data_IF_316273356665
#
_entry.id   IF_316273356665
#
_cell.length_a   1.000
_cell.length_b   1.000
_cell.length_c   1.000
_cell.angle_alpha   90.00
_cell.angle_beta   90.00
_cell.angle_gamma   90.00
#
_symmetry.space_group_name_H-M   'P 1'
#
loop_
_entity.id
_entity.type
_entity.pdbx_description
1 polymer ?
#
# COMPACT_ATOMS: atom_id res chain seq x y z
N UNK A 1 -4.46 -15.80 -42.19
CA UNK A 1 -4.10 -14.62 -40.93
C UNK A 1 -3.58 -16.14 -39.81
N UNK A 2 -2.14 -15.93 -39.20
CA UNK A 2 -1.78 -16.84 -38.19
C UNK A 2 -2.61 -16.30 -37.18
N UNK A 3 -3.14 -17.06 -36.31
CA UNK A 3 -3.56 -17.35 -34.53
C UNK A 3 -2.80 -16.41 -34.05
N UNK A 4 -3.17 -15.25 -33.61
CA UNK A 4 -2.14 -14.71 -32.64
C UNK A 4 -2.96 -15.27 -31.06
N UNK A 5 -1.66 -16.05 -31.03
CA UNK A 5 -1.66 -16.75 -29.46
C UNK A 5 -0.80 -15.69 -28.37
N UNK A 6 -1.87 -15.82 -27.44
CA UNK A 6 -1.08 -15.12 -26.12
C UNK A 6 -0.95 -15.87 -25.21
N UNK A 7 0.80 -15.47 -24.58
CA UNK A 7 1.20 -16.40 -23.61
C UNK A 7 0.49 -15.71 -22.37
N UNK A 8 -0.11 -16.37 -21.49
CA UNK A 8 -0.86 -15.90 -19.77
C UNK A 8 0.68 -15.38 -19.32
N UNK A 9 1.49 -16.51 -19.57
CA UNK A 9 3.18 -16.87 -18.55
C UNK A 9 4.00 -14.88 -18.46
N UNK A 10 3.11 -14.13 -19.69
CA UNK A 10 3.94 -12.93 -19.90
C UNK A 10 3.42 -11.65 -18.80
N UNK A 11 1.61 -11.79 -18.79
CA UNK A 11 0.91 -11.40 -17.59
C UNK A 11 1.46 -11.80 -16.56
N UNK A 12 1.43 -12.84 -16.11
CA UNK A 12 2.03 -12.99 -14.52
C UNK A 12 3.36 -12.82 -14.04
N UNK A 13 4.47 -12.68 -15.33
CA UNK A 13 5.86 -12.29 -14.61
C UNK A 13 5.52 -10.83 -14.84
N UNK A 14 4.62 -10.55 -15.86
CA UNK A 14 5.05 -9.07 -15.78
C UNK A 14 4.28 -7.85 -14.14
N UNK A 15 3.02 -8.60 -13.49
CA UNK A 15 2.40 -8.98 -12.56
C UNK A 15 3.48 -8.97 -11.12
N UNK A 16 4.32 -10.01 -11.63
CA UNK A 16 5.39 -10.49 -10.44
C UNK A 16 6.55 -9.02 -10.01
N UNK A 17 6.76 -8.66 -11.14
CA UNK A 17 7.25 -7.28 -11.36
C UNK A 17 6.76 -5.98 -10.59
N UNK A 18 5.53 -5.76 -10.80
CA UNK A 18 5.10 -4.90 -9.98
C UNK A 18 4.83 -4.70 -9.01
N UNK A 19 4.72 -6.25 -8.40
CA UNK A 19 4.95 -6.37 -6.71
C UNK A 19 6.18 -6.38 -6.10
N UNK A 20 7.14 -6.83 -6.80
CA UNK A 20 8.29 -6.19 -6.30
C UNK A 20 8.71 -4.66 -6.45
N UNK A 21 8.02 -4.32 -7.38
CA UNK A 21 8.22 -2.88 -7.26
C UNK A 21 7.29 -2.07 -6.11
N UNK A 22 6.60 -2.44 -5.89
CA UNK A 22 5.39 -2.30 -4.77
C UNK A 22 6.06 -2.22 -3.80
N UNK A 23 6.84 -3.87 -3.22
CA UNK A 23 7.34 -3.71 -2.08
C UNK A 23 8.22 -3.01 -1.85
N UNK A 24 9.47 -2.93 -3.04
CA UNK A 24 10.70 -1.87 -2.78
C UNK A 24 10.15 -0.10 -2.18
N UNK A 25 9.11 0.18 -3.20
CA UNK A 25 8.67 1.41 -3.34
C UNK A 25 7.82 1.61 -1.26
N UNK A 26 7.02 0.81 -1.10
CA UNK A 26 6.39 0.86 0.36
C UNK A 26 7.87 0.54 1.29
N UNK A 27 8.64 -0.22 1.19
CA UNK A 27 10.17 -0.13 2.15
C UNK A 27 10.73 1.45 1.89
N UNK A 28 10.30 2.13 1.29
CA UNK A 28 11.34 3.71 0.69
C UNK A 28 10.46 4.50 1.46
N UNK A 29 8.90 4.59 1.38
CA UNK A 29 8.35 5.06 2.19
C UNK A 29 7.65 5.35 3.38
N UNK A 30 8.05 3.76 4.33
CA UNK A 30 7.90 3.95 5.58
C UNK A 30 9.47 4.29 6.19
N UNK A 31 10.60 4.39 5.62
CA UNK A 31 11.77 4.69 5.72
C UNK A 31 11.78 6.18 5.66
N UNK A 32 11.19 6.98 5.11
CA UNK A 32 10.92 8.29 4.99
C UNK A 32 9.89 8.61 5.86
N UNK A 33 8.90 7.80 6.10
CA UNK A 33 8.06 8.59 7.26
C UNK A 33 8.44 7.97 8.94
N UNK A 34 9.24 7.17 8.88
CA UNK A 34 10.25 6.90 9.98
C UNK A 34 11.05 7.88 10.40
N UNK A 35 12.06 8.34 9.32
CA UNK A 35 12.86 9.79 9.53
C UNK A 35 12.26 10.83 9.40
N UNK A 36 10.99 11.36 8.80
CA UNK A 36 10.23 12.59 9.60
C UNK A 36 9.88 12.40 10.91
N UNK A 37 9.49 11.31 11.31
CA UNK A 37 8.83 11.21 12.60
C UNK A 37 10.27 11.39 13.27
N UNK A 38 11.09 11.36 13.44
CA UNK A 38 12.20 11.29 14.30
C UNK A 38 12.95 12.64 14.45
N UNK A 39 12.48 13.37 13.69
CA UNK A 39 12.80 14.63 13.21
C UNK A 39 11.44 16.19 13.45
N UNK A 40 10.50 15.50 13.41
CA UNK A 40 8.84 16.31 13.69
C UNK A 40 9.17 17.56 14.38
N UNK A 41 9.95 17.60 15.78
CA UNK A 41 10.16 18.49 16.58
C UNK A 41 11.15 19.31 16.66
N UNK A 42 12.18 18.95 16.03
CA UNK A 42 13.40 20.12 15.59
C UNK A 42 13.55 21.48 15.63
N UNK A 43 11.46 22.34 14.99
CA UNK A 43 11.22 23.63 15.71
C UNK A 43 11.17 24.09 16.75
N UNK A 44 12.63 24.99 16.74
CA UNK A 44 12.69 26.15 17.92
C UNK A 44 11.16 26.54 18.16
N UNK A 45 11.25 27.07 19.46
CA UNK A 45 10.35 28.02 20.27
C UNK A 45 10.20 30.00 19.46
N UNK A 46 11.35 29.95 18.64
CA UNK A 46 11.56 30.77 17.80
C UNK A 46 10.85 30.84 16.57
N UNK A 47 10.33 32.70 15.83
CA UNK A 47 9.20 32.55 15.36
C UNK A 47 10.18 32.03 13.99
N UNK A 48 11.37 32.16 13.78
CA UNK A 48 11.72 31.42 12.36
C UNK A 48 11.59 29.93 12.38
N UNK A 49 11.74 29.25 13.32
CA UNK A 49 11.93 28.24 13.25
C UNK A 49 10.26 27.74 13.21
N UNK A 50 9.35 27.94 13.81
CA UNK A 50 7.78 28.11 13.85
C UNK A 50 7.50 28.00 12.23
N UNK A 51 7.67 29.24 11.63
CA UNK A 51 7.56 29.90 10.71
C UNK A 51 7.82 28.60 9.65
N UNK A 52 9.08 28.35 9.15
CA UNK A 52 9.79 27.73 8.54
C UNK A 52 8.87 25.64 9.07
N UNK A 53 8.86 25.64 10.08
CA UNK A 53 7.99 23.81 10.29
C UNK A 53 6.51 23.95 9.76
N UNK A 54 6.32 25.36 9.71
CA UNK A 54 4.44 25.42 9.45
C UNK A 54 4.61 25.13 7.66
N UNK A 55 5.55 25.32 7.11
CA UNK A 55 5.51 24.83 5.53
C UNK A 55 6.00 23.46 5.50
N UNK A 56 7.22 23.35 6.38
CA UNK A 56 7.61 22.12 5.87
C UNK A 56 6.96 20.53 6.25
N UNK A 57 6.35 20.47 7.71
CA UNK A 57 5.48 19.62 7.81
C UNK A 57 4.61 19.02 7.17
N UNK A 58 3.42 19.89 6.49
CA UNK A 58 2.52 20.03 5.65
C UNK A 58 3.08 18.72 4.17
N UNK A 59 4.38 19.67 3.33
CA UNK A 59 4.92 19.54 2.70
C UNK A 59 5.69 18.28 3.01
N UNK A 60 5.55 17.41 4.20
CA UNK A 60 6.31 15.89 4.39
C UNK A 60 5.62 14.85 4.33
N UNK A 61 4.30 15.60 4.95
CA UNK A 61 2.79 14.58 4.93
C UNK A 61 2.81 14.51 3.14
N UNK A 62 2.81 15.17 2.78
CA UNK A 62 2.26 15.25 1.24
C UNK A 62 2.89 14.30 0.49
N UNK A 63 4.19 14.54 0.64
CA UNK A 63 5.48 13.26 0.29
C UNK A 63 5.25 12.22 0.34
N UNK A 64 4.62 11.89 1.43
CA UNK A 64 4.34 10.34 2.38
C UNK A 64 2.99 10.10 1.78
N UNK A 65 2.07 10.71 1.08
CA UNK A 65 1.11 10.59 1.11
C UNK A 65 1.01 10.35 -0.59
N UNK A 66 1.87 10.99 -1.27
CA UNK A 66 2.09 10.71 -3.13
C UNK A 66 2.29 8.89 -2.35
N UNK A 67 3.59 9.23 -1.96
CA UNK A 67 4.62 8.18 -2.11
C UNK A 67 3.49 6.70 -1.65
N UNK A 68 2.78 6.38 -1.05
CA UNK A 68 1.54 5.62 -0.78
C UNK A 68 0.27 5.62 -1.55
N UNK A 69 0.22 6.54 -2.59
CA UNK A 69 -0.61 6.62 -3.83
C UNK A 69 0.52 5.61 -4.88
N UNK A 70 1.40 6.04 -4.83
CA UNK A 70 2.60 5.16 -6.31
C UNK A 70 2.38 3.82 -5.43
N UNK A 71 2.98 3.50 -4.33
CA UNK A 71 2.69 2.02 -3.86
C UNK A 71 1.26 1.30 -4.33
N UNK A 72 0.34 1.97 -3.78
CA UNK A 72 -1.25 1.23 -4.14
C UNK A 72 -1.49 1.49 -5.84
N UNK A 73 -0.81 2.27 -6.87
CA UNK A 73 -0.75 2.15 -7.95
C UNK A 73 -0.11 0.81 -8.46
N UNK A 74 1.17 0.77 -7.46
CA UNK A 74 1.77 -0.53 -8.10
C UNK A 74 1.44 -1.93 -7.95
N UNK A 75 0.43 -1.90 -6.76
CA UNK A 75 -0.30 -3.21 -6.44
C UNK A 75 -1.80 -3.30 -7.09
N UNK A 76 -2.18 -2.48 -7.71
CA UNK A 76 -3.62 -2.49 -8.56
C UNK A 76 -2.94 -2.66 -9.79
N UNK A 77 -1.72 -2.03 -10.32
CA UNK A 77 -1.32 -2.99 -11.59
C UNK A 77 -1.08 -4.64 -11.43
N UNK A 78 -0.16 -4.90 -10.50
CA UNK A 78 -0.12 -6.47 -10.50
C UNK A 78 -1.63 -7.37 -10.16
N UNK A 79 -2.57 -6.43 -9.22
CA UNK A 79 -3.82 -7.26 -9.27
C UNK A 79 -4.33 -7.53 -10.90
N UNK A 80 -4.40 -6.29 -11.94
CA UNK A 80 -4.72 -5.82 -12.93
C UNK A 80 -4.40 -7.48 -13.69
N UNK A 81 -2.84 -7.60 -13.95
CA UNK A 81 -2.17 -8.37 -14.25
C UNK A 81 -2.20 -9.97 -14.32
N UNK A 82 -2.64 -10.04 -12.83
CA UNK A 82 -2.85 -11.23 -12.27
C UNK A 82 -3.84 -11.86 -12.71
N UNK A 83 -5.19 -11.09 -12.13
CA UNK A 83 -6.54 -11.48 -12.97
C UNK A 83 -6.88 -11.42 -14.36
N UNK A 84 -5.60 -10.55 -15.08
CA UNK A 84 -5.90 -11.13 -16.81
C UNK A 84 -5.71 -12.32 -17.02
N UNK A 85 -4.05 -13.03 -16.68
CA UNK A 85 -3.27 -14.12 -16.70
C UNK A 85 -4.35 -15.02 -16.47
N UNK A 86 -4.93 -15.21 -15.21
CA UNK A 86 -5.55 -16.22 -15.04
C UNK A 86 -7.22 -16.34 -15.61
N UNK A 87 -7.75 -15.13 -15.88
CA UNK A 87 -8.57 -15.29 -16.30
C UNK A 87 -8.55 -16.09 -17.74
N UNK A 88 -7.48 -15.83 -18.57
CA UNK A 88 -6.95 -16.02 -20.16
C UNK A 88 -6.62 -17.68 -19.67
N UNK A 89 -6.23 -17.85 -18.55
CA UNK A 89 -5.61 -19.43 -18.64
C UNK A 89 -6.58 -20.47 -18.19
N UNK A 90 -7.78 -19.62 -17.66
CA UNK A 90 -9.27 -20.39 -17.41
C UNK A 90 -10.34 -20.61 -18.33
N UNK A 91 -9.86 -19.80 -19.49
CA UNK A 91 -10.99 -19.73 -20.96
C UNK A 91 -9.78 -20.56 -21.65
N UNK A 92 -8.76 -20.82 -21.71
CA UNK A 92 -8.38 -21.59 -22.52
C UNK A 92 -8.03 -22.81 -21.56
N UNK A 93 -8.42 -23.32 -20.62
CA UNK A 93 -9.13 -24.31 -20.11
C UNK A 93 -10.29 -25.68 -20.16
N UNK A 94 -11.21 -23.73 -19.99
CA UNK A 94 -12.96 -24.42 -20.50
C UNK A 94 -12.65 -24.54 -21.77
N UNK A 95 -11.75 -24.42 -22.76
CA UNK A 95 -12.10 -24.54 -24.27
C UNK A 95 -11.43 -26.32 -24.65
N UNK A 96 -10.86 -26.81 -23.70
CA UNK A 96 -10.10 -28.31 -23.63
C UNK A 96 -11.27 -29.19 -23.62
N UNK A 97 -11.40 -30.18 -24.54
CA UNK A 97 -11.85 -31.54 -24.87
C UNK A 97 -11.96 -32.91 -23.57
N UNK A 98 -11.68 -33.34 -22.91
CA UNK A 98 -12.73 -33.08 -21.86
C UNK A 98 -12.59 -31.47 -21.20
N UNK A 99 -12.86 -30.64 -20.84
CA UNK A 99 -12.73 -29.20 -20.10
C UNK A 99 -12.14 -29.66 -18.68
N UNK A 100 -10.71 -28.75 -18.72
CA UNK A 100 -9.87 -28.66 -17.84
C UNK A 100 -10.19 -27.75 -15.99
N UNK A 101 -10.47 -28.07 -14.86
CA UNK A 101 -10.97 -27.66 -13.82
C UNK A 101 -10.23 -25.79 -13.62
N UNK A 102 -11.02 -24.96 -13.77
CA UNK A 102 -10.45 -23.42 -13.42
C UNK A 102 -9.86 -23.22 -12.54
N UNK A 103 -8.25 -22.43 -12.17
CA UNK A 103 -7.59 -21.78 -11.44
C UNK A 103 -8.29 -21.28 -10.65
N UNK A 104 -8.08 -20.99 -8.96
CA UNK A 104 -8.67 -20.16 -8.35
C UNK A 104 -8.01 -18.66 -8.60
N UNK A 105 -8.81 -17.65 -7.61
CA UNK A 105 -9.07 -16.38 -8.58
C UNK A 105 -7.30 -15.81 -7.88
N UNK A 106 -7.21 -15.21 -8.97
CA UNK A 106 -5.64 -14.58 -8.90
C UNK A 106 -5.51 -13.56 -7.15
N UNK A 107 -4.03 -14.25 -6.43
CA UNK A 107 -3.80 -13.45 -5.36
C UNK A 107 -3.97 -11.56 -5.17
N UNK A 108 -4.70 -11.31 -4.66
CA UNK A 108 -4.63 -9.47 -4.50
C UNK A 108 -3.96 -9.33 -3.55
N UNK A 109 -2.88 -8.29 -3.81
CA UNK A 109 -1.51 -7.02 -2.61
C UNK A 109 -2.39 -6.53 -1.78
N UNK A 110 -1.66 -6.36 -0.82
CA UNK A 110 -2.97 -5.26 0.25
C UNK A 110 -2.72 -3.98 -0.02
N UNK A 111 -3.90 -3.73 0.04
CA UNK A 111 -3.68 -1.76 -0.29
C UNK A 111 -3.02 -1.10 0.85
N UNK A 112 -2.48 -0.10 0.96
CA UNK A 112 -2.29 0.75 2.16
C UNK A 112 -2.64 2.22 2.25
N UNK A 113 -2.64 2.44 3.65
CA UNK A 113 -3.44 4.14 3.57
C UNK A 113 -2.38 4.78 3.59
N UNK A 114 -2.56 6.43 2.84
CA UNK A 114 -1.96 7.47 2.60
C UNK A 114 -1.71 7.96 3.90
N UNK A 115 -2.77 7.78 5.07
CA UNK A 115 -3.00 8.32 6.09
C UNK A 115 -1.90 7.33 6.87
N UNK A 116 -1.08 7.42 7.20
CA UNK A 116 -0.26 6.18 7.65
C UNK A 116 -0.55 5.68 8.93
N UNK A 117 -0.78 4.27 9.24
CA UNK A 117 -1.09 3.38 10.38
C UNK A 117 -2.32 3.74 10.75
N UNK A 118 -3.07 2.70 10.67
CA UNK A 118 -4.48 2.86 11.59
C UNK A 118 -4.84 2.60 12.72
N UNK A 119 -5.49 4.23 13.40
CA UNK A 119 -5.66 4.40 14.48
C UNK A 119 -6.71 3.08 15.12
N UNK A 120 -6.21 2.45 15.88
CA UNK A 120 -7.43 2.10 16.63
C UNK A 120 -7.92 2.93 18.44
N UNK A 121 -9.05 2.01 18.21
CA UNK A 121 -10.14 2.38 19.73
C UNK A 121 -11.10 1.63 20.26
N UNK A 122 -10.34 1.39 21.46
CA UNK A 122 -11.52 0.84 22.28
C UNK A 122 -13.08 0.81 21.77
N UNK A 123 -13.71 -0.12 22.32
CA UNK A 123 -15.27 0.84 22.24
C UNK A 123 -15.66 1.69 22.97
N UNK A 124 -15.02 2.32 24.26
CA UNK A 124 -15.08 2.86 24.84
C UNK A 124 -14.28 4.39 24.46
N UNK A 125 -13.71 4.81 23.40
CA UNK A 125 -13.25 5.70 22.34
C UNK A 125 -11.99 6.05 23.24
N UNK A 126 -11.31 4.89 23.92
CA UNK A 126 -9.38 4.99 24.11
C UNK A 126 -8.61 4.53 23.11
N UNK A 127 -7.72 5.47 22.83
CA UNK A 127 -6.68 4.98 21.81
C UNK A 127 -6.04 3.75 21.64
N UNK A 128 -5.16 3.26 21.48
CA UNK A 128 -5.20 1.83 21.38
C UNK A 128 -3.66 1.22 20.83
N UNK A 129 -3.52 2.73 19.90
CA UNK A 129 -2.39 3.15 19.52
C UNK A 129 -2.33 2.87 17.55
N UNK A 130 -1.14 2.79 16.88
CA UNK A 130 -1.33 3.08 15.54
C UNK A 130 -0.76 1.08 15.14
N UNK A 131 -1.83 1.03 13.95
CA UNK A 131 -1.18 -0.19 13.38
C UNK A 131 -1.40 -0.17 11.95
N UNK A 132 -0.29 -1.39 11.81
CA UNK A 132 0.40 -1.10 10.24
C UNK A 132 -1.19 -1.78 9.34
N UNK A 133 -1.29 -0.73 8.34
CA UNK A 133 -2.60 -1.32 7.71
C UNK A 133 -2.22 -3.05 6.74
N UNK A 134 -0.82 -2.80 6.43
CA UNK A 134 -0.59 -4.09 5.38
C UNK A 134 -0.50 -5.62 6.76
N UNK A 135 0.45 -5.33 7.56
CA UNK A 135 0.29 -6.39 8.57
C UNK A 135 -0.48 -6.65 9.67
N UNK A 136 -1.08 -5.72 10.12
CA UNK A 136 -2.02 -5.36 11.22
C UNK A 136 -0.99 -5.29 12.83
N UNK A 137 0.79 -4.92 12.50
CA UNK A 137 1.48 -5.19 13.61
C UNK A 137 1.47 -3.51 14.57
N UNK A 138 1.85 -3.33 15.72
CA UNK A 138 1.33 -1.87 16.09
C UNK A 138 2.60 -1.26 15.85
N UNK A 139 2.80 -0.34 15.03
CA UNK A 139 3.57 0.52 14.96
C UNK A 139 4.01 2.06 15.80
N UNK A 140 2.67 1.72 16.59
CA UNK A 140 2.56 3.26 18.15
C UNK A 140 2.27 2.16 19.41
N UNK A 141 2.16 2.50 20.42
CA UNK A 141 1.62 2.13 21.52
C UNK A 141 0.44 3.24 21.80
N UNK A 142 -0.22 2.73 22.37
CA UNK A 142 -1.60 3.89 22.65
C UNK A 142 -1.02 4.82 23.66
N UNK A 143 -1.54 5.55 23.14
CA UNK A 143 -1.38 7.52 23.60
C UNK A 143 -2.47 8.00 23.96
N UNK A 144 -2.63 7.90 25.46
CA UNK A 144 -4.10 8.13 26.06
C UNK A 144 -4.73 9.88 26.24
N UNK A 145 -3.94 9.81 25.69
CA UNK A 145 -4.00 11.99 25.50
C UNK A 145 -5.16 11.75 23.90
N UNK A 146 -4.95 10.92 22.88
CA UNK A 146 -5.76 10.80 21.78
C UNK A 146 -7.38 10.39 22.35
N UNK A 147 -8.38 10.67 21.84
CA UNK A 147 -9.46 10.88 21.75
C UNK A 147 -10.36 10.78 20.16
N UNK A 148 -11.01 9.49 20.19
CA UNK A 148 -12.00 8.82 18.79
C UNK A 148 -12.32 10.67 18.84
N UNK A 149 -12.23 10.98 17.98
CA UNK A 149 -13.46 12.47 16.93
C UNK A 149 -14.46 12.15 17.29
N UNK A 150 -15.55 12.84 17.82
CA UNK A 150 -17.00 12.77 17.65
C UNK A 150 -17.17 12.86 16.02
#
# INVERSE_FOLDING_TARGET
MAPITMDPAVLIDAAAQYKTVSNSTDSVIRLLGETLQINWRCAGTDNAGAGWAASYDPAAFDAAAAGTNIVNAFSKMHDLLAATGVNHANTERSNTNPPEPPEGPASQLPTVSAHGAVEKYSKNGTHLGEFDPATGTQTKPSDPGRRAGR
#
